data_IF_133034810582
#
_entry.id   IF_133034810582
#
_cell.length_a   1.000
_cell.length_b   1.000
_cell.length_c   1.000
_cell.angle_alpha   90.00
_cell.angle_beta   90.00
_cell.angle_gamma   90.00
#
_symmetry.space_group_name_H-M   'P 1'
#
loop_
_entity.id
_entity.type
_entity.pdbx_description
1 polymer ?
#
# COMPACT_ATOMS: atom_id res chain seq x y z
N UNK A 1 -11.11 -10.20 27.71
CA UNK A 1 -9.25 -9.59 27.11
C UNK A 1 -9.24 -9.40 26.12
N UNK A 2 -8.91 -8.35 25.41
CA UNK A 2 -9.18 -8.27 23.66
C UNK A 2 -7.82 -9.16 23.10
N UNK A 3 -7.75 -9.56 22.22
CA UNK A 3 -6.50 -10.53 21.44
C UNK A 3 -5.86 -9.24 21.22
N UNK A 4 -4.46 -9.41 21.28
CA UNK A 4 -3.85 -8.11 21.03
C UNK A 4 -3.68 -8.35 19.73
N UNK A 5 -3.97 -7.74 18.78
CA UNK A 5 -3.66 -8.08 17.18
C UNK A 5 -2.27 -7.70 16.57
N UNK A 6 -1.17 -8.11 16.49
CA UNK A 6 -0.64 -7.69 15.79
C UNK A 6 -0.56 -6.92 14.18
N UNK A 7 -0.11 -5.79 13.61
CA UNK A 7 -0.20 -5.63 12.20
C UNK A 7 1.54 -5.41 11.65
N UNK A 8 1.64 -5.77 10.57
CA UNK A 8 3.10 -5.98 9.95
C UNK A 8 2.65 -5.03 8.58
N UNK A 9 3.44 -4.41 8.30
CA UNK A 9 3.83 -3.45 6.86
C UNK A 9 4.87 -4.70 6.34
N UNK A 10 4.63 -4.96 5.10
CA UNK A 10 5.62 -5.51 4.50
C UNK A 10 6.02 -4.70 3.04
N UNK A 11 7.58 -4.70 2.46
CA UNK A 11 7.61 -4.23 1.50
C UNK A 11 8.58 -5.01 1.26
N UNK A 12 8.13 -5.38 -0.49
CA UNK A 12 9.36 -6.69 -0.86
C UNK A 12 9.12 -5.68 -2.47
N UNK A 13 10.41 -6.45 -3.14
CA UNK A 13 10.74 -6.24 -4.69
C UNK A 13 10.04 -7.02 -5.39
N UNK A 14 9.28 -6.56 -6.66
CA UNK A 14 8.31 -7.16 -7.43
C UNK A 14 9.39 -8.40 -8.68
N UNK A 15 10.08 -7.76 -8.20
CA UNK A 15 11.26 -8.74 -9.25
C UNK A 15 12.23 -9.65 -8.77
N UNK A 16 12.08 -9.49 -7.83
CA UNK A 16 13.08 -9.97 -7.50
C UNK A 16 12.55 -11.30 -5.57
N UNK A 17 11.09 -10.61 -5.66
CA UNK A 17 10.65 -11.45 -4.73
C UNK A 17 10.97 -11.32 -3.01
N UNK A 18 12.15 -10.37 -3.22
CA UNK A 18 12.57 -10.22 -2.34
C UNK A 18 11.76 -9.54 -0.67
N UNK A 19 11.84 -9.54 0.34
CA UNK A 19 10.95 -9.03 1.62
C UNK A 19 12.50 -8.02 1.96
N UNK A 20 12.29 -6.61 1.42
CA UNK A 20 13.23 -5.80 1.97
C UNK A 20 13.18 -5.22 3.19
N UNK A 21 11.73 -5.44 3.64
CA UNK A 21 11.40 -4.50 4.88
C UNK A 21 10.41 -5.41 5.78
N UNK A 22 9.81 -5.12 7.02
CA UNK A 22 9.44 -5.55 7.76
C UNK A 22 9.36 -5.08 8.70
N UNK A 23 7.82 -4.21 9.07
CA UNK A 23 7.74 -3.71 10.27
C UNK A 23 6.67 -3.63 11.25
N UNK A 24 6.56 -4.37 12.36
CA UNK A 24 5.37 -4.19 13.38
C UNK A 24 4.80 -3.26 14.06
N UNK A 25 3.55 -3.32 14.23
CA UNK A 25 3.18 -2.51 15.30
C UNK A 25 2.15 -2.78 16.08
N UNK A 26 0.98 -2.31 16.81
CA UNK A 26 -0.16 -2.42 17.35
C UNK A 26 -1.42 -2.53 16.82
N UNK A 27 -1.81 -3.84 16.55
CA UNK A 27 -3.29 -3.44 15.76
C UNK A 27 -4.41 -2.82 15.80
N UNK A 28 -4.42 -1.77 16.60
CA UNK A 28 -5.54 -0.72 17.13
C UNK A 28 -4.97 0.33 16.37
N UNK A 29 -3.47 0.42 15.28
CA UNK A 29 -3.64 1.46 14.23
C UNK A 29 -4.04 1.59 12.70
N UNK A 30 -3.95 2.63 12.28
CA UNK A 30 -4.13 2.09 10.85
C UNK A 30 -2.86 2.41 9.99
N UNK A 31 -3.08 1.35 9.02
CA UNK A 31 -1.99 0.79 8.14
C UNK A 31 -0.79 2.33 7.65
N UNK A 32 -1.32 3.20 7.16
CA UNK A 32 -0.73 4.37 7.09
C UNK A 32 0.11 4.89 8.04
N UNK A 33 -0.15 4.75 9.12
CA UNK A 33 0.39 5.11 10.77
C UNK A 33 1.78 4.32 10.93
N UNK A 34 1.99 3.42 10.32
CA UNK A 34 2.91 2.26 10.56
C UNK A 34 3.90 2.65 9.39
N UNK A 35 3.24 3.00 8.33
CA UNK A 35 4.30 3.25 7.08
C UNK A 35 5.31 4.94 7.43
N UNK A 36 4.52 5.71 8.25
CA UNK A 36 5.12 6.74 8.60
C UNK A 36 6.30 6.42 9.63
N UNK A 37 6.05 5.54 10.80
CA UNK A 37 6.57 4.97 12.09
C UNK A 37 7.95 4.52 11.30
N UNK A 38 7.54 3.21 10.28
CA UNK A 38 8.73 2.66 9.97
C UNK A 38 9.62 3.41 8.90
N UNK A 39 9.59 4.61 8.85
CA UNK A 39 10.60 5.66 8.06
C UNK A 39 11.01 5.10 6.69
N UNK A 40 10.73 4.25 6.47
CA UNK A 40 11.48 3.37 5.28
C UNK A 40 11.10 4.87 3.94
N UNK A 41 11.75 4.78 3.32
CA UNK A 41 12.24 5.84 1.99
C UNK A 41 12.49 4.94 0.75
N UNK A 42 12.07 5.36 -0.38
CA UNK A 42 11.69 4.89 -1.68
C UNK A 42 12.65 6.00 -2.24
N UNK A 43 13.56 5.52 -2.63
CA UNK A 43 14.38 6.51 -3.97
C UNK A 43 12.76 7.15 -4.69
N UNK A 44 13.29 8.50 -5.41
CA UNK A 44 12.20 9.00 -5.79
C UNK A 44 11.85 8.41 -7.36
N UNK A 45 12.68 7.82 -8.22
CA UNK A 45 12.55 7.11 -9.05
C UNK A 45 12.03 5.33 -9.49
N UNK A 46 11.96 5.13 -7.78
CA UNK A 46 11.33 3.37 -7.84
C UNK A 46 10.04 3.40 -8.06
N UNK A 47 9.30 3.06 -8.77
CA UNK A 47 7.78 2.45 -8.46
C UNK A 47 7.48 2.17 -7.35
N UNK A 48 6.41 2.52 -6.59
CA UNK A 48 5.83 1.88 -5.35
C UNK A 48 4.25 1.26 -5.81
N UNK A 49 3.75 0.43 -5.57
CA UNK A 49 2.51 -0.56 -5.91
C UNK A 49 1.88 -0.74 -4.20
N UNK A 50 1.11 -0.21 -3.77
CA UNK A 50 0.07 -0.06 -2.28
C UNK A 50 -0.79 -0.59 -2.79
N UNK A 51 -1.21 -0.65 -1.06
CA UNK A 51 -2.39 -1.20 -1.30
C UNK A 51 -3.76 0.39 -0.90
N UNK A 52 -4.77 0.00 -1.17
CA UNK A 52 -6.12 1.51 -1.06
C UNK A 52 -6.25 2.01 0.70
N UNK A 53 -4.75 1.44 1.29
CA UNK A 53 -5.06 1.78 2.89
C UNK A 53 -4.07 3.14 2.85
N UNK A 54 -3.47 3.06 1.75
CA UNK A 54 -2.26 3.88 1.98
C UNK A 54 -2.44 5.24 0.99
N UNK A 55 -3.88 5.61 0.78
CA UNK A 55 -4.47 6.43 0.16
C UNK A 55 -3.70 8.31 0.76
N UNK A 56 -3.15 8.83 -0.37
CA UNK A 56 -1.96 10.28 -0.11
C UNK A 56 -0.95 9.85 0.41
N UNK A 57 -0.71 8.65 0.13
CA UNK A 57 1.13 8.58 -0.13
C UNK A 57 1.94 9.19 -1.61
N UNK A 58 1.13 10.02 -2.28
CA UNK A 58 1.87 10.35 -2.93
C UNK A 58 2.57 11.55 -2.38
N UNK A 59 2.09 12.32 -1.73
CA UNK A 59 2.37 13.56 -0.67
C UNK A 59 4.42 12.72 0.01
N UNK A 60 4.69 11.77 0.02
CA UNK A 60 5.31 11.52 0.56
C UNK A 60 6.93 10.46 -0.24
N UNK A 61 5.80 9.91 -1.72
CA UNK A 61 6.86 9.35 -2.79
C UNK A 61 5.64 9.91 -3.55
N UNK A 62 6.06 10.70 -4.81
CA UNK A 62 5.38 11.34 -5.77
C UNK A 62 5.42 9.66 -6.89
N UNK A 63 6.68 9.00 -6.98
CA UNK A 63 6.33 7.97 -8.03
C UNK A 63 5.52 6.43 -7.49
N UNK A 64 3.95 6.60 -6.74
CA UNK A 64 3.00 5.54 -6.21
C UNK A 64 2.11 5.63 -6.58
N UNK A 65 1.27 4.45 -6.75
CA UNK A 65 0.43 4.03 -7.12
C UNK A 65 -0.87 3.36 -6.18
N UNK A 66 -1.59 3.71 -6.25
CA UNK A 66 -2.82 3.03 -5.14
C UNK A 66 -4.11 3.00 -6.00
N UNK A 67 -4.60 1.97 -5.44
CA UNK A 67 -6.00 1.56 -6.00
C UNK A 67 -7.00 2.89 -5.98
N UNK A 68 -7.87 3.75 -7.15
CA UNK A 68 -8.85 4.05 -7.10
C UNK A 68 -10.30 3.78 -6.37
N UNK A 69 -10.36 4.80 -5.08
CA UNK A 69 -11.28 4.19 -4.08
C UNK A 69 -12.80 4.89 -4.50
N UNK A 70 -13.78 4.52 -4.40
CA UNK A 70 -14.71 5.25 -5.11
C UNK A 70 -15.94 6.07 -3.74
N UNK A 71 -16.06 6.91 -4.60
CA UNK A 71 -16.27 8.45 -3.73
C UNK A 71 -18.02 8.03 -2.96
N UNK A 72 -18.28 8.64 -1.96
CA UNK A 72 -19.90 8.13 -1.72
C UNK A 72 -21.01 8.29 -2.86
N UNK A 73 -20.62 8.94 -3.77
CA UNK A 73 -22.14 9.78 -4.96
C UNK A 73 -21.67 9.68 -6.27
N UNK A 74 -20.80 8.50 -6.55
CA UNK A 74 -20.35 8.00 -7.56
C UNK A 74 -19.51 6.75 -7.75
N UNK A 75 -20.16 5.92 -9.31
CA UNK A 75 -19.29 4.92 -9.38
C UNK A 75 -17.78 4.70 -9.98
N UNK A 76 -17.22 3.66 -9.76
CA UNK A 76 -15.62 3.76 -10.72
C UNK A 76 -16.22 3.69 -12.01
N UNK A 77 -15.41 4.29 -13.01
CA UNK A 77 -15.55 4.36 -14.45
C UNK A 77 -15.31 2.91 -14.68
N UNK A 78 -15.12 3.05 -15.73
CA UNK A 78 -14.80 1.45 -16.80
C UNK A 78 -12.88 1.68 -16.73
N UNK A 79 -12.54 2.81 -17.01
CA UNK A 79 -11.23 3.06 -17.04
C UNK A 79 -10.06 2.99 -15.32
N UNK A 80 -11.32 3.27 -14.08
CA UNK A 80 -10.76 3.19 -13.03
C UNK A 80 -10.29 2.05 -12.59
N UNK A 81 -11.61 0.89 -13.05
CA UNK A 81 -11.38 -0.54 -12.68
C UNK A 81 -10.78 -1.22 -13.36
N UNK A 82 -10.54 -0.79 -14.70
CA UNK A 82 -9.44 -1.43 -15.46
C UNK A 82 -7.71 -1.09 -14.83
N UNK A 83 -7.68 0.27 -14.40
CA UNK A 83 -6.43 0.25 -13.28
C UNK A 83 -6.32 -0.09 -12.54
N UNK A 84 -7.19 -0.12 -11.62
CA UNK A 84 -7.56 -1.06 -10.48
C UNK A 84 -6.99 -2.70 -10.20
N UNK A 85 -7.91 -3.22 -11.84
CA UNK A 85 -7.69 -4.47 -12.25
C UNK A 85 -5.89 -4.66 -12.43
N UNK A 86 -5.52 -3.83 -13.45
CA UNK A 86 -3.97 -3.83 -13.62
C UNK A 86 -3.27 -3.54 -11.94
N UNK A 87 -3.40 -2.62 -11.48
CA UNK A 87 -2.58 -2.90 -10.15
C UNK A 87 -2.85 -4.15 -9.23
N UNK A 88 -4.15 -4.55 -9.25
CA UNK A 88 -4.26 -5.69 -8.36
C UNK A 88 -3.24 -7.15 -8.93
N UNK A 89 -3.39 -7.24 -10.35
CA UNK A 89 -2.11 -8.17 -11.07
C UNK A 89 -0.84 -8.50 -10.65
N UNK A 90 0.15 -6.94 -10.47
CA UNK A 90 1.18 -6.32 -10.01
C UNK A 90 1.40 -6.89 -8.99
N UNK A 91 0.44 -6.68 -7.79
CA UNK A 91 0.29 -6.88 -6.77
C UNK A 91 0.55 -7.77 -5.56
N UNK A 92 -0.23 -9.30 -6.55
CA UNK A 92 -0.13 -10.82 -6.39
C UNK A 92 0.95 -11.23 -6.04
N UNK A 93 2.55 -10.63 -6.06
CA UNK A 93 3.29 -10.87 -5.13
C UNK A 93 3.42 -11.19 -3.76
N UNK A 94 2.52 -9.72 -3.43
CA UNK A 94 2.90 -9.31 -1.65
C UNK A 94 1.48 -9.87 -1.21
N UNK A 95 0.26 -10.76 -1.58
CA UNK A 95 -0.26 -11.19 -0.94
C UNK A 95 -0.17 -12.33 -0.20
#
# INVERSE_FOLDING_TARGET
RGYHTLKSQLVADQNTEEIICVFCGKGRGHDFSLFKKSRVRFHPLTTSIEDSGYQGIAAYHSNSYTPKKKSKNRKLTELEKEYNKALAKERIIIE
#
